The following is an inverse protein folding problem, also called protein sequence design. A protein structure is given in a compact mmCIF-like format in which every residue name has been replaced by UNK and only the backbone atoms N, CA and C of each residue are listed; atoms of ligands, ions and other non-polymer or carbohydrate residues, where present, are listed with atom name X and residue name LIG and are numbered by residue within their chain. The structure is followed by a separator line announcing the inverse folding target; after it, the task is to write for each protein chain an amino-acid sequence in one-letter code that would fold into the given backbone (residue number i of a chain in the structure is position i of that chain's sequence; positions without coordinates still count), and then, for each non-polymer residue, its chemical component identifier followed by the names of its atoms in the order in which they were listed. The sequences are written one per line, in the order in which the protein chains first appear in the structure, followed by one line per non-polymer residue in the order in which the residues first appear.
data_IF_251175998842
#
_entry.id   IF_251175998842
#
_cell.length_a   1.000
_cell.length_b   1.000
_cell.length_c   1.000
_cell.angle_alpha   90.00
_cell.angle_beta   90.00
_cell.angle_gamma   90.00
#
_symmetry.space_group_name_H-M   'P 1'
#
loop_
_entity.id
_entity.type
_entity.pdbx_description
1 polymer ?
#
# COMPACT_ATOMS: atom_id res chain seq x y z
N UNK A 1 25.32 10.02 1.53
CA UNK A 1 23.80 10.83 1.69
C UNK A 1 22.33 9.58 1.11
N UNK A 2 22.02 9.53 1.79
CA UNK A 2 20.69 8.53 1.66
C UNK A 2 19.23 8.47 1.21
N UNK A 3 18.75 8.35 0.08
CA UNK A 3 17.05 8.83 -0.34
C UNK A 3 16.82 8.26 0.52
N UNK A 4 15.56 8.97 0.32
CA UNK A 4 14.41 8.86 1.34
C UNK A 4 13.55 8.87 0.52
N UNK A 5 12.45 7.97 0.26
CA UNK A 5 11.41 8.31 -0.52
C UNK A 5 10.17 8.03 0.21
N UNK A 6 9.36 8.50 0.61
CA UNK A 6 8.62 8.17 1.20
C UNK A 6 6.85 8.49 0.53
N UNK A 7 5.97 7.83 0.79
CA UNK A 7 4.95 7.74 0.31
C UNK A 7 3.78 8.48 1.59
N UNK A 8 2.66 9.80 1.77
CA UNK A 8 2.13 10.36 2.69
C UNK A 8 0.73 9.70 1.89
N UNK A 9 -0.37 9.04 2.81
CA UNK A 9 -1.67 8.33 2.23
C UNK A 9 -2.24 9.57 2.94
N UNK A 10 -3.11 10.26 2.59
CA UNK A 10 -4.00 11.13 3.25
C UNK A 10 -5.28 10.51 3.08
N UNK A 11 -6.28 9.74 4.00
CA UNK A 11 -6.84 8.92 4.44
C UNK A 11 -8.13 10.12 5.33
N UNK A 12 -9.63 9.75 4.99
CA UNK A 12 -10.32 10.30 5.99
C UNK A 12 -10.56 10.00 7.72
N UNK A 13 -9.29 8.90 8.17
CA UNK A 13 -9.79 8.61 9.00
C UNK A 13 -8.00 9.61 9.99
N UNK A 14 -7.22 10.44 8.79
CA UNK A 14 -6.07 10.63 9.01
C UNK A 14 -4.64 10.45 8.22
N UNK A 15 -3.29 10.99 8.73
CA UNK A 15 -2.38 10.50 7.69
C UNK A 15 -1.59 9.56 8.24
N UNK A 16 -1.25 8.56 6.98
CA UNK A 16 0.17 7.67 7.13
C UNK A 16 1.02 7.60 6.32
N UNK A 17 2.36 8.37 6.83
CA UNK A 17 3.37 8.58 6.00
C UNK A 17 4.31 6.91 5.87
N UNK A 18 4.94 6.80 5.11
CA UNK A 18 5.55 5.08 4.78
C UNK A 18 6.74 5.77 4.22
N UNK A 19 7.85 5.28 4.71
CA UNK A 19 9.38 5.42 4.27
C UNK A 19 9.22 3.62 3.39
N UNK A 20 9.14 3.97 1.81
CA UNK A 20 9.41 3.25 0.78
C UNK A 20 10.73 2.50 0.87
N UNK A 21 11.03 1.71 -0.02
CA UNK A 21 12.71 0.59 0.48
C UNK A 21 12.89 0.58 -0.96
N UNK A 22 13.07 1.43 -2.28
CA UNK A 22 13.71 1.30 -3.57
C UNK A 22 15.30 0.40 -3.83
N UNK A 23 15.13 0.38 -2.31
CA UNK A 23 16.56 -0.35 -3.40
C UNK A 23 16.14 -1.98 -2.52
N UNK A 24 15.61 -2.59 -1.89
CA UNK A 24 15.38 -3.60 -1.40
C UNK A 24 14.38 -4.34 -2.51
N UNK A 25 13.05 -3.88 -3.06
CA UNK A 25 12.17 -3.86 -3.95
C UNK A 25 11.81 -2.65 -5.00
N UNK A 26 12.69 -2.56 -5.85
CA UNK A 26 12.70 -1.30 -6.75
C UNK A 26 11.79 -1.18 -7.92
N UNK A 27 11.04 -2.25 -8.42
CA UNK A 27 10.37 -2.58 -9.27
C UNK A 27 8.70 -2.24 -8.54
N UNK A 28 8.68 -2.95 -7.87
CA UNK A 28 7.20 -2.61 -6.62
C UNK A 28 7.46 -1.15 -6.29
N UNK A 29 8.19 -0.34 -5.40
CA UNK A 29 8.18 0.48 -5.00
C UNK A 29 7.90 1.45 -6.69
N UNK A 30 8.36 1.48 -7.49
CA UNK A 30 8.49 1.98 -8.97
C UNK A 30 6.34 2.04 -9.01
N UNK A 31 6.42 0.59 -9.47
CA UNK A 31 4.92 0.47 -9.87
C UNK A 31 4.06 1.50 -8.70
N UNK A 32 4.34 0.98 -7.36
CA UNK A 32 3.98 2.10 -6.43
C UNK A 32 3.28 3.80 -6.98
N UNK A 33 4.35 4.03 -6.83
CA UNK A 33 4.94 5.39 -7.06
C UNK A 33 4.22 6.06 -8.28
N UNK A 34 4.35 5.39 -9.44
CA UNK A 34 3.94 5.33 -11.15
C UNK A 34 2.32 5.43 -10.97
N UNK A 35 2.25 3.93 -10.41
CA UNK A 35 0.29 4.32 -10.38
C UNK A 35 -0.27 5.60 -9.32
N UNK A 36 0.70 6.16 -8.13
CA UNK A 36 0.19 6.69 -7.39
C UNK A 36 -0.11 8.06 -7.69
N UNK A 37 1.23 8.29 -8.68
CA UNK A 37 1.07 9.58 -9.69
C UNK A 37 0.71 9.85 -10.60
N UNK A 38 0.21 8.47 -11.31
CA UNK A 38 -0.74 9.07 -12.63
C UNK A 38 0.75 9.01 -13.65
N UNK A 39 1.52 8.31 -13.36
CA UNK A 39 2.56 8.14 -14.18
C UNK A 39 2.85 6.89 -15.40
N UNK A 40 2.00 5.95 -15.02
CA UNK A 40 1.99 5.06 -15.27
C UNK A 40 0.85 4.79 -16.25
N UNK A 41 0.72 4.19 -17.37
CA UNK A 41 -0.54 3.81 -17.84
C UNK A 41 -1.09 2.22 -16.97
N UNK A 42 -2.38 2.18 -16.76
CA UNK A 42 -2.92 1.01 -16.00
C UNK A 42 -4.42 0.45 -16.83
N UNK A 43 -5.30 -0.39 -16.70
CA UNK A 43 -6.44 -0.62 -17.54
C UNK A 43 -7.22 -0.44 -16.19
N UNK A 44 -8.13 0.44 -16.34
CA UNK A 44 -9.60 0.68 -15.34
C UNK A 44 -10.08 -0.42 -15.73
N UNK A 45 -10.26 -1.64 -14.18
CA UNK A 45 -11.37 -2.31 -14.09
C UNK A 45 -12.98 -2.09 -14.31
N UNK A 46 -12.89 -1.01 -14.00
CA UNK A 46 -14.42 -0.51 -14.00
C UNK A 46 -15.03 0.23 -15.43
N UNK A 47 -13.98 0.39 -16.28
CA UNK A 47 -14.22 0.87 -17.52
C UNK A 47 -14.17 0.01 -18.58
N UNK A 48 -12.74 -0.65 -17.73
CA UNK A 48 -11.73 -1.84 -19.18
C UNK A 48 -11.20 -0.68 -19.90
N UNK A 49 -10.80 0.37 -19.88
CA UNK A 49 -9.94 1.38 -20.79
C UNK A 49 -8.39 1.70 -20.22
N UNK A 50 -7.44 2.07 -20.62
CA UNK A 50 -6.51 2.39 -20.39
C UNK A 50 -6.59 3.78 -19.80
N UNK A 51 -5.93 3.98 -18.54
CA UNK A 51 -5.94 5.20 -17.76
C UNK A 51 -4.50 5.58 -17.37
N UNK A 52 -4.85 6.85 -16.82
CA UNK A 52 -3.19 7.44 -16.34
C UNK A 52 -3.88 8.29 -14.92
N UNK A 53 -5.16 8.36 -14.78
CA UNK A 53 -5.52 8.78 -13.29
C UNK A 53 -4.42 8.35 -12.69
N UNK A 54 -4.42 9.10 -11.24
CA UNK A 54 -3.76 8.11 -9.77
C UNK A 54 -4.98 6.93 -9.50
N UNK A 55 -4.58 5.96 -9.79
CA UNK A 55 -4.54 4.90 -9.45
C UNK A 55 -5.63 4.99 -7.84
N UNK A 56 -4.67 4.96 -6.84
CA UNK A 56 -4.73 4.94 -5.44
C UNK A 56 -6.15 6.59 -5.24
N UNK A 57 -6.13 7.39 -5.91
CA UNK A 57 -7.49 8.05 -5.26
C UNK A 57 -8.76 7.57 -5.08
N UNK A 58 -9.25 8.14 -4.06
CA UNK A 58 -10.33 7.77 -3.62
C UNK A 58 -10.67 5.94 -3.52
N UNK A 59 -9.69 5.34 -3.64
CA UNK A 59 -9.66 4.05 -3.18
C UNK A 59 -9.86 3.73 -1.65
N UNK A 60 -10.52 2.69 -1.41
CA UNK A 60 -10.62 2.09 -0.08
C UNK A 60 -9.76 0.67 0.46
N UNK A 61 -9.78 1.48 1.91
CA UNK A 61 -9.09 -0.03 2.80
C UNK A 61 -10.59 -1.05 3.16
N UNK A 62 -10.36 -2.04 1.90
CA UNK A 62 -11.83 -3.10 1.79
C UNK A 62 -11.70 -4.05 2.83
N UNK A 63 -10.72 -4.24 3.40
CA UNK A 63 -10.66 -5.62 4.30
C UNK A 63 -9.25 -4.62 5.55
N UNK A 64 -9.78 -4.84 6.68
CA UNK A 64 -8.83 -4.93 7.76
C UNK A 64 -9.19 -5.65 8.83
N UNK A 65 -8.31 -6.14 9.69
CA UNK A 65 -8.50 -7.08 10.70
C UNK A 65 -7.49 -6.85 11.88
N UNK A 66 -7.84 -6.55 12.63
CA UNK A 66 -7.59 -6.10 14.07
C UNK A 66 -6.36 -7.04 14.43
N UNK A 67 -5.18 -6.96 14.93
CA UNK A 67 -3.97 -7.34 15.12
C UNK A 67 -3.24 -8.89 13.81
N UNK A 68 -3.32 -7.91 12.83
CA UNK A 68 -3.18 -8.45 11.17
C UNK A 68 -2.83 -7.34 10.38
N UNK A 69 -3.97 -7.38 9.65
CA UNK A 69 -3.19 -6.15 8.58
C UNK A 69 -4.30 -4.98 8.09
N UNK A 70 -4.33 -4.16 7.33
CA UNK A 70 -5.25 -3.30 6.54
C UNK A 70 -4.90 -2.98 5.54
N UNK A 71 -5.53 -3.53 4.21
CA UNK A 71 -5.46 -3.67 2.59
C UNK A 71 -6.11 -3.13 2.07
N UNK A 72 -5.87 -2.63 1.26
CA UNK A 72 -6.56 -1.29 -0.05
C UNK A 72 -5.84 -1.61 -1.59
N UNK A 73 -6.06 -0.37 -2.05
CA UNK A 73 -5.67 -0.19 -3.24
C UNK A 73 -6.08 -0.74 -4.48
N UNK A 74 -7.18 -1.41 -4.26
CA UNK A 74 -8.05 -1.93 -5.42
C UNK A 74 -9.06 -0.81 -6.01
N UNK A 75 -8.74 -0.74 -7.58
CA UNK A 75 -9.72 0.27 -8.11
C UNK A 75 -11.25 -0.17 -7.92
N UNK A 76 -11.25 -1.12 -8.14
CA UNK A 76 -12.97 -1.59 -7.73
C UNK A 76 -13.35 -1.90 -6.18
N UNK A 77 -12.32 -1.67 -5.56
CA UNK A 77 -12.86 -1.92 -3.94
C UNK A 77 -13.71 -2.94 -3.31
N UNK A 78 -13.19 -4.15 -4.01
CA UNK A 78 -13.68 -5.64 -3.41
C UNK A 78 -12.37 -6.35 -3.10
N UNK A 79 -11.24 -6.08 -3.52
CA UNK A 79 -10.62 -7.76 -3.39
C UNK A 79 -10.25 -8.17 -4.95
N UNK A 80 -10.44 -7.85 -5.81
CA UNK A 80 -10.86 -8.53 -6.98
C UNK A 80 -10.33 -7.75 -7.99
N UNK A 81 -9.98 -6.54 -8.11
CA UNK A 81 -9.61 -5.60 -9.15
C UNK A 81 -8.13 -5.59 -8.73
N UNK A 82 -7.85 -4.76 -9.77
CA UNK A 82 -6.23 -4.61 -9.86
C UNK A 82 -6.10 -3.13 -11.28
N UNK A 83 -4.58 -3.32 -11.54
CA UNK A 83 -4.39 -2.47 -12.50
C UNK A 83 -4.31 -3.25 -14.48
N UNK A 84 -4.83 -4.51 -13.89
CA UNK A 84 -4.70 -4.61 -15.64
C UNK A 84 -3.81 -5.60 -15.66
N UNK A 85 -2.29 -6.14 -14.72
CA UNK A 85 -1.41 -6.62 -15.19
C UNK A 85 -0.64 -7.44 -14.31
N UNK A 86 0.41 -8.23 -14.15
CA UNK A 86 0.71 -8.71 -12.54
C UNK A 86 2.52 -8.53 -12.95
N UNK A 87 2.90 -8.59 -11.96
CA UNK A 87 4.61 -8.50 -12.11
C UNK A 87 5.05 -9.39 -10.62
N UNK A 88 6.53 -9.72 -10.47
CA UNK A 88 7.10 -10.65 -10.08
C UNK A 88 7.00 -10.53 -8.48
N UNK A 89 6.82 -10.76 -7.49
CA UNK A 89 7.77 -10.53 -6.17
C UNK A 89 9.13 -10.29 -6.19
N UNK A 90 9.64 -9.55 -5.25
CA UNK A 90 11.03 -9.23 -4.64
C UNK A 90 11.31 -9.31 -3.46
N UNK A 91 11.39 -10.78 -3.08
CA UNK A 91 12.01 -10.82 -2.38
C UNK A 91 13.29 -10.56 -1.43
N UNK A 92 13.55 -9.91 -0.52
CA UNK A 92 15.01 -9.45 -0.34
C UNK A 92 15.05 -10.21 1.28
N UNK A 93 16.51 -10.95 1.29
CA UNK A 93 16.73 -11.30 2.60
C UNK A 93 16.33 -10.77 3.87
N UNK A 94 17.21 -9.09 3.97
CA UNK A 94 17.18 -8.71 4.98
C UNK A 94 15.74 -7.51 5.33
N UNK A 95 14.41 -8.67 4.99
CA UNK A 95 13.49 -7.90 5.02
C UNK A 95 12.43 -9.20 5.34
N UNK A 96 12.10 -9.40 6.69
CA UNK A 96 11.20 -10.22 6.96
C UNK A 96 10.03 -9.35 7.54
N UNK A 97 8.65 -10.27 7.78
CA UNK A 97 7.46 -9.62 8.50
C UNK A 97 8.06 -10.32 9.99
N UNK A 98 8.90 -9.45 10.42
CA UNK A 98 8.96 -9.64 12.06
C UNK A 98 8.37 -8.87 12.86
N UNK A 99 8.01 -7.60 12.40
CA UNK A 99 7.34 -6.38 13.04
C UNK A 99 6.27 -6.00 12.81
N UNK A 100 5.30 -5.20 13.76
CA UNK A 100 4.36 -4.18 12.61
C UNK A 100 4.27 -3.17 11.66
N UNK A 101 3.53 -2.62 10.96
CA UNK A 101 3.41 -1.57 9.89
C UNK A 101 4.33 -1.35 9.14
N UNK A 102 4.26 -2.83 8.48
CA UNK A 102 5.29 -3.38 7.06
C UNK A 102 4.22 -2.55 5.85
N UNK A 103 4.82 -2.09 4.91
CA UNK A 103 3.94 -2.11 3.84
C UNK A 103 3.91 -3.86 2.78
N UNK A 104 3.56 -3.43 2.36
CA UNK A 104 3.36 -5.36 1.47
C UNK A 104 2.50 -5.53 0.62
N UNK A 105 2.96 -6.35 -0.58
CA UNK A 105 1.83 -6.73 -1.67
C UNK A 105 1.21 -7.52 -1.33
N UNK A 106 -0.26 -7.56 -1.40
CA UNK A 106 -1.47 -8.64 -1.58
C UNK A 106 -1.14 -8.71 -2.72
N UNK A 107 -1.44 -10.35 -2.76
CA UNK A 107 -1.30 -10.87 -3.91
C UNK A 107 -2.24 -12.45 -4.04
N UNK A 108 -2.40 -13.14 -5.27
CA UNK A 108 -3.36 -14.72 -4.99
C UNK A 108 -2.06 -15.68 -5.26
N UNK A 109 -0.86 -15.74 -5.21
CA UNK A 109 0.33 -16.48 -5.29
C UNK A 109 1.67 -15.63 -5.98
N UNK A 110 2.05 -17.00 -6.12
CA UNK A 110 3.69 -16.20 -6.91
C UNK A 110 3.55 -15.17 -8.33
N UNK A 111 4.07 -14.01 -8.14
CA UNK A 111 3.81 -13.52 -9.52
C UNK A 111 2.66 -12.71 -9.80
N UNK A 112 2.13 -12.42 -8.53
CA UNK A 112 0.48 -11.63 -9.37
C UNK A 112 0.39 -10.57 -8.04
N UNK A 113 1.24 -9.68 -8.04
CA UNK A 113 1.35 -8.54 -7.70
C UNK A 113 0.79 -7.15 -8.75
N UNK A 114 -0.20 -6.96 -8.64
CA UNK A 114 -0.98 -5.47 -9.12
C UNK A 114 -0.86 -4.33 -8.36
N UNK A 115 -1.48 -3.98 -7.99
CA UNK A 115 -2.00 -2.41 -7.15
C UNK A 115 -2.30 -2.81 -6.07
N UNK A 116 -2.97 -3.99 -5.14
CA UNK A 116 -3.50 -4.10 -3.92
C UNK A 116 -2.10 -4.16 -3.03
N UNK A 117 -2.53 -3.45 -1.87
CA UNK A 117 -1.33 -3.40 -0.64
C UNK A 117 -1.70 -3.93 0.94
N UNK A 118 -1.12 -3.73 1.95
CA UNK A 118 -1.53 -4.19 2.89
C UNK A 118 -0.56 -3.35 4.00
N UNK A 119 -1.33 -3.02 5.31
CA UNK A 119 0.16 -2.52 6.35
C UNK A 119 -0.46 -3.61 7.30
N UNK A 120 0.73 -4.22 7.56
CA UNK A 120 0.33 -5.13 9.59
C UNK A 120 0.51 -4.72 10.45
N UNK A 121 -0.43 -4.70 11.09
CA UNK A 121 -0.04 -4.01 12.68
C UNK A 121 0.14 -5.04 13.54
N UNK A 122 0.78 -6.42 13.07
CA UNK A 122 1.65 -7.13 14.25
C UNK A 122 2.84 -7.94 12.99
N UNK A 123 3.50 -8.50 13.98
CA UNK A 123 4.52 -9.35 13.33
C UNK A 123 3.71 -10.26 12.54
N UNK A 124 3.74 -10.69 11.24
CA UNK A 124 3.05 -12.14 10.41
C UNK A 124 4.03 -12.73 10.06
N UNK A 125 4.80 -12.99 10.57
CA UNK A 125 5.96 -13.88 10.56
C UNK A 125 5.81 -15.11 9.23
N UNK A 126 4.00 -15.41 9.32
CA UNK A 126 3.76 -16.72 7.92
C UNK A 126 4.02 -16.21 6.30
N UNK A 127 4.21 -14.37 6.82
CA UNK A 127 3.90 -14.12 4.93
C UNK A 127 5.42 -14.19 4.84
N UNK A 128 6.30 -13.84 5.38
CA UNK A 128 7.61 -13.80 5.00
C UNK A 128 8.38 -15.23 3.83
N UNK A 129 8.40 -14.24 2.64
CA UNK A 129 8.95 -15.36 1.32
C UNK A 129 7.56 -15.81 0.30
N UNK A 130 6.37 -14.88 1.29
CA UNK A 130 4.90 -14.69 -0.14
C UNK A 130 4.75 -13.71 -0.11
N UNK A 131 5.15 -12.71 0.46
CA UNK A 131 4.55 -11.22 0.03
C UNK A 131 5.98 -10.60 -0.01
N UNK A 132 6.01 -9.31 -1.12
CA UNK A 132 6.75 -8.50 -1.24
C UNK A 132 7.03 -7.17 0.13
N UNK A 133 7.63 -6.91 0.73
CA UNK A 133 7.67 -6.09 1.77
C UNK A 133 8.41 -4.79 1.38
N UNK A 134 7.93 -3.78 0.72
CA UNK A 134 8.52 -2.47 0.24
C UNK A 134 8.47 -1.56 0.66
N UNK A 135 8.24 -1.11 2.45
CA UNK A 135 8.14 0.01 2.68
C UNK A 135 7.94 -0.25 4.58
N UNK A 136 7.55 0.94 5.11
CA UNK A 136 7.16 0.72 6.43
C UNK A 136 6.65 1.72 7.16
N UNK A 137 5.82 1.91 7.90
CA UNK A 137 4.91 3.64 8.00
C UNK A 137 5.87 3.73 9.30
N UNK A 138 6.39 5.63 9.35
CA UNK A 138 7.20 6.39 9.75
C UNK A 138 6.25 6.94 10.51
N UNK A 139 4.84 7.64 10.57
CA UNK A 139 4.34 8.40 11.27
C UNK A 139 2.84 8.00 10.91
N UNK A 140 1.73 8.32 12.17
CA UNK A 140 0.44 7.65 12.10
C UNK A 140 0.66 5.98 12.20
N UNK A 141 1.15 5.27 12.72
CA UNK A 141 0.64 4.17 13.29
C UNK A 141 -0.23 3.72 14.17
N UNK A 142 -1.41 5.21 14.65
CA UNK A 142 -1.96 5.06 15.60
C UNK A 142 -3.11 5.02 14.60
N UNK A 143 -2.84 5.62 13.64
CA UNK A 143 -3.96 5.92 12.62
C UNK A 143 -4.10 4.53 11.77
N UNK A 144 -3.08 3.57 11.60
CA UNK A 144 -3.35 2.61 10.74
C UNK A 144 -3.86 1.21 11.80
N UNK A 145 -3.69 1.99 13.27
CA UNK A 145 -4.37 1.11 14.45
C UNK A 145 -5.81 0.83 14.33
N UNK A 146 -6.17 2.86 14.22
CA UNK A 146 -7.38 2.97 14.84
C UNK A 146 -8.32 2.13 13.26
N UNK A 147 -7.63 2.50 11.70
CA UNK A 147 -8.26 1.19 10.75
C UNK A 147 -8.39 0.61 10.83
N UNK A 148 -7.57 -0.95 11.73
CA UNK A 148 -7.78 -2.25 12.13
C UNK A 148 -8.56 -2.36 12.38
N UNK A 149 -8.99 -1.42 13.41
CA UNK A 149 -10.28 -2.05 14.62
C UNK A 149 -11.58 -0.97 13.58
N UNK A 150 -11.92 -0.46 12.88
CA UNK A 150 -12.94 -0.13 12.61
C UNK A 150 -14.20 -1.24 12.76
N UNK A 151 -15.33 -1.03 12.86
CA UNK A 151 -16.53 -2.02 13.00
C UNK A 151 -16.56 -2.51 11.52
N UNK A 152 -16.78 -3.81 11.14
CA UNK A 152 -16.80 -4.41 10.01
C UNK A 152 -18.09 -5.14 9.94
N UNK A 153 -18.48 -5.41 8.05
CA UNK A 153 -19.25 -6.34 8.20
C UNK A 153 -18.72 -7.29 7.51
N UNK A 154 -19.32 -7.56 6.00
CA UNK A 154 -19.40 -9.32 5.82
C UNK A 154 -17.68 -9.21 4.82
N UNK A 155 -17.14 -9.83 4.53
CA UNK A 155 -15.42 -10.07 4.41
C UNK A 155 -14.26 -8.82 4.70
N UNK A 156 -14.58 -8.61 6.16
CA UNK A 156 -13.98 -7.42 6.74
C UNK A 156 -14.12 -6.35 6.65
N UNK A 157 -14.87 -5.86 5.80
CA UNK A 157 -14.80 -4.88 5.01
C UNK A 157 -15.58 -3.82 6.16
N UNK A 158 -15.00 -2.53 6.19
CA UNK A 158 -15.26 -1.28 7.33
C UNK A 158 -16.80 -1.08 7.07
N UNK A 159 -17.62 -0.95 8.02
CA UNK A 159 -18.57 -0.24 7.76
C UNK A 159 -19.23 0.76 7.29
N UNK A 160 -18.25 1.88 7.46
CA UNK A 160 -18.16 3.18 7.16
C UNK A 160 -16.84 3.32 6.22
N UNK A 161 -16.67 3.64 5.26
CA UNK A 161 -15.63 3.57 3.86
C UNK A 161 -14.47 4.54 4.43
N UNK A 162 -13.41 3.63 4.67
CA UNK A 162 -11.91 4.31 5.11
C UNK A 162 -11.10 4.71 3.23
N UNK A 163 -11.39 5.44 3.42
CA UNK A 163 -10.94 6.53 1.95
C UNK A 163 -9.39 6.69 2.27
N UNK A 164 -8.54 6.66 0.55
CA UNK A 164 -7.47 6.74 0.81
C UNK A 164 -7.70 8.12 -0.11
N UNK A 165 -7.51 9.52 -0.22
CA UNK A 165 -7.93 10.90 -0.15
C UNK A 165 -6.99 10.77 -1.98
N UNK A 166 -5.62 11.16 -1.64
CA UNK A 166 -4.68 10.96 -2.19
C UNK A 166 -3.63 10.18 -1.50
N UNK A 167 -2.63 10.29 -2.36
CA UNK A 167 -1.19 9.44 -1.81
C UNK A 167 -0.02 10.70 -2.71
N UNK A 168 0.43 11.22 -1.78
CA UNK A 168 1.87 12.40 -2.27
C UNK A 168 2.90 11.16 -1.98
N UNK A 169 3.89 11.21 -3.00
CA UNK A 169 4.73 10.95 -2.90
C UNK A 169 6.44 11.89 -2.93
N UNK A 170 7.14 11.87 -1.81
CA UNK A 170 7.96 12.63 -1.91
C UNK A 170 9.41 12.41 -2.03
N UNK A 171 10.29 12.73 -2.33
CA UNK A 171 11.90 12.41 -2.76
C UNK A 171 13.12 12.93 -1.28
N UNK A 172 13.03 12.30 -0.73
CA UNK A 172 13.55 12.77 0.61
C UNK A 172 14.81 13.96 0.85
N UNK A 173 15.60 13.68 -0.40
CA UNK A 173 16.41 15.01 -0.65
C UNK A 173 15.62 16.31 -0.29
N UNK A 174 14.63 16.84 -0.56
CA UNK A 174 13.84 17.43 -0.74
C UNK A 174 12.58 17.67 0.42
N UNK A 175 11.89 16.39 0.32
CA UNK A 175 11.41 15.83 1.88
C UNK A 175 11.69 15.71 3.23
N UNK A 176 13.05 15.34 3.30
CA UNK A 176 13.42 15.39 4.21
C UNK A 176 14.39 16.56 4.95
N UNK A 177 14.53 17.95 4.09
CA UNK A 177 14.67 19.05 4.79
C UNK A 177 14.07 19.33 5.42
N UNK A 178 12.68 19.79 4.21
CA UNK A 178 11.14 20.09 4.75
C UNK A 178 10.70 19.73 6.23
N UNK A 179 10.70 18.62 5.97
CA UNK A 179 10.65 17.96 7.16
C UNK A 179 11.10 18.62 8.75
N UNK A 180 11.81 19.72 8.69
CA UNK A 180 12.80 20.12 10.21
C UNK A 180 12.17 20.99 10.41
#
# INVERSE_FOLDING_TARGET
MTNTLTAKLRTNRGDVVIRLFPDHAPKTVRNFVELAEGSREWTDPRTRKASKDRLYDGTIFHRVIPDFMIQGGDPLGTGTGGPGYKFADEFHPDLSFNRPYLLAMANSGPGTNGSQFFITTAPTTWLTGKHTIFGEVISGTDVVDAISRERTGRNDRPESDVVIESVEISDGASGGESAE
#
